data_IF_841776997565
#
_entry.id   IF_841776997565
#
_cell.length_a   1.000
_cell.length_b   1.000
_cell.length_c   1.000
_cell.angle_alpha   90.00
_cell.angle_beta   90.00
_cell.angle_gamma   90.00
#
_symmetry.space_group_name_H-M   'P 1'
#
loop_
_entity.id
_entity.type
_entity.pdbx_description
1 polymer ?
#
# COMPACT_ATOMS: atom_id res chain seq x y z
N UNK A 1 -13.17 29.95 -11.22
CA UNK A 1 -13.91 28.24 -11.73
C UNK A 1 -12.70 27.37 -11.94
N UNK A 2 -11.58 27.16 -11.17
CA UNK A 2 -10.48 26.42 -11.29
C UNK A 2 -10.38 25.30 -10.85
N UNK A 3 -10.53 25.18 -9.37
CA UNK A 3 -10.00 24.49 -8.17
C UNK A 3 -10.13 23.06 -8.09
N UNK A 4 -11.57 22.72 -8.74
CA UNK A 4 -12.23 21.53 -8.43
C UNK A 4 -11.74 20.18 -8.69
N UNK A 5 -10.84 19.92 -9.86
CA UNK A 5 -9.95 18.82 -10.68
C UNK A 5 -8.49 18.57 -9.57
N UNK A 6 -8.17 19.85 -9.00
CA UNK A 6 -6.73 20.23 -8.35
C UNK A 6 -7.49 19.54 -6.60
N UNK A 7 -8.28 19.37 -5.94
CA UNK A 7 -8.88 18.81 -4.94
C UNK A 7 -9.01 17.42 -5.04
N UNK A 8 -9.86 17.22 -5.98
CA UNK A 8 -9.99 15.80 -6.55
C UNK A 8 -8.77 14.78 -7.13
N UNK A 9 -8.30 16.01 -7.49
CA UNK A 9 -6.65 14.92 -7.43
C UNK A 9 -5.99 14.63 -6.44
N UNK A 10 -5.81 15.86 -5.52
CA UNK A 10 -5.50 15.72 -4.28
C UNK A 10 -5.96 14.76 -2.84
N UNK A 11 -7.16 14.62 -2.96
CA UNK A 11 -8.10 13.61 -2.07
C UNK A 11 -8.11 11.96 -2.82
N UNK A 12 -7.71 12.11 -4.10
CA UNK A 12 -7.51 10.39 -4.39
C UNK A 12 -6.32 10.18 -4.18
N UNK A 13 -4.99 11.01 -4.33
CA UNK A 13 -3.59 10.95 -3.82
C UNK A 13 -3.64 10.54 -2.31
N UNK A 14 -4.08 11.37 -1.77
CA UNK A 14 -4.68 11.00 -0.07
C UNK A 14 -5.06 9.54 0.75
N UNK A 15 -5.61 9.44 -0.21
CA UNK A 15 -6.71 8.51 0.06
C UNK A 15 -5.94 6.81 -0.71
N UNK A 16 -5.45 6.89 -1.73
CA UNK A 16 -4.13 6.03 -2.47
C UNK A 16 -3.41 6.36 -1.77
N UNK A 17 -2.30 6.82 -0.79
CA UNK A 17 -1.44 6.71 -0.30
C UNK A 17 -0.71 5.72 0.08
N UNK A 18 0.20 4.49 -0.80
CA UNK A 18 0.40 3.60 -0.67
C UNK A 18 1.03 3.09 0.46
N UNK A 19 1.79 3.99 1.53
CA UNK A 19 2.14 3.45 2.35
C UNK A 19 0.99 3.54 3.76
N UNK A 20 0.02 3.64 4.02
CA UNK A 20 -1.11 3.58 4.78
C UNK A 20 -1.82 2.23 4.83
N UNK A 21 -1.62 1.81 3.60
CA UNK A 21 -2.63 0.33 3.74
C UNK A 21 -1.19 -0.59 3.42
N UNK A 22 -0.39 -0.65 3.15
CA UNK A 22 1.06 -1.43 3.03
C UNK A 22 1.34 -1.87 4.20
N UNK A 23 1.47 -1.24 5.04
CA UNK A 23 1.57 -1.76 6.53
C UNK A 23 1.46 -3.15 7.22
N UNK A 24 0.05 -3.61 6.97
CA UNK A 24 -0.23 -4.22 7.75
C UNK A 24 -0.10 -5.90 7.30
N UNK A 25 0.15 -6.03 6.36
CA UNK A 25 0.07 -8.12 5.65
C UNK A 25 1.72 -8.71 6.28
N UNK A 26 2.68 -7.63 5.96
CA UNK A 26 3.85 -7.58 6.77
C UNK A 26 3.76 -7.99 8.09
N UNK A 27 3.19 -7.17 9.32
CA UNK A 27 3.50 -7.23 10.45
C UNK A 27 2.58 -8.50 10.61
N UNK A 28 1.52 -8.78 10.19
CA UNK A 28 0.70 -9.90 10.19
C UNK A 28 1.36 -11.07 9.98
N UNK A 29 2.21 -11.20 8.78
CA UNK A 29 2.69 -12.48 8.43
C UNK A 29 3.92 -12.39 9.76
N UNK A 30 4.92 -11.75 10.32
CA UNK A 30 5.95 -11.77 10.88
C UNK A 30 5.17 -12.27 12.55
N UNK A 31 4.56 -11.59 12.83
CA UNK A 31 3.37 -12.34 13.72
C UNK A 31 2.98 -13.43 14.15
N UNK A 32 2.51 -14.16 13.01
CA UNK A 32 2.09 -15.15 12.22
C UNK A 32 3.36 -16.32 12.45
N UNK A 33 4.40 -15.99 11.69
CA UNK A 33 5.63 -16.81 11.93
C UNK A 33 6.68 -16.82 12.69
N UNK A 34 6.10 -15.88 14.06
CA UNK A 34 6.99 -16.00 15.25
C UNK A 34 6.17 -16.88 16.37
N UNK A 35 5.13 -16.41 16.25
CA UNK A 35 3.87 -17.32 16.85
C UNK A 35 4.25 -19.01 16.40
N UNK A 36 4.14 -19.14 14.80
CA UNK A 36 4.40 -20.35 14.42
C UNK A 36 5.51 -20.95 15.32
N UNK A 37 6.64 -20.21 14.71
CA UNK A 37 8.62 -20.79 15.43
C UNK A 37 8.13 -21.14 16.98
N UNK A 38 7.45 -20.38 17.51
CA UNK A 38 7.15 -20.13 19.23
C UNK A 38 6.46 -21.66 19.64
N UNK A 39 5.39 -22.14 18.94
CA UNK A 39 4.58 -23.08 19.17
C UNK A 39 5.06 -24.21 18.95
N UNK A 40 5.86 -24.10 17.25
CA UNK A 40 6.72 -25.11 17.49
C UNK A 40 8.04 -25.67 18.07
N UNK A 41 8.38 -24.74 18.64
CA UNK A 41 9.75 -24.78 19.92
C UNK A 41 9.04 -25.28 20.96
N UNK A 42 8.04 -25.12 21.71
CA UNK A 42 6.99 -25.63 22.62
C UNK A 42 6.95 -27.29 22.47
N UNK A 43 6.24 -27.49 21.49
CA UNK A 43 6.16 -28.84 20.63
C UNK A 43 7.65 -29.77 20.25
N UNK A 44 8.31 -29.16 20.15
CA UNK A 44 9.54 -30.17 20.30
C UNK A 44 10.65 -30.02 21.33
N UNK A 45 10.41 -29.00 22.39
CA UNK A 45 11.19 -28.53 23.70
C UNK A 45 10.26 -28.97 24.51
N UNK A 46 9.47 -29.75 25.16
CA UNK A 46 8.83 -30.03 26.61
C UNK A 46 9.45 -29.05 27.68
N UNK A 47 10.49 -29.67 27.90
CA UNK A 47 11.67 -29.33 29.02
C UNK A 47 12.25 -27.57 28.81
N UNK A 48 12.02 -26.80 27.76
CA UNK A 48 12.42 -25.77 27.74
C UNK A 48 11.65 -24.73 28.79
N UNK A 49 11.25 -24.69 29.80
CA UNK A 49 10.45 -23.96 30.69
C UNK A 49 10.82 -22.71 30.91
N UNK A 50 12.60 -22.32 31.37
CA UNK A 50 12.69 -21.26 31.34
C UNK A 50 13.46 -20.54 29.54
N UNK A 51 13.66 -20.88 29.05
CA UNK A 51 13.76 -20.47 27.78
C UNK A 51 12.34 -20.33 27.06
N UNK A 52 11.39 -20.75 27.51
CA UNK A 52 9.99 -20.42 26.42
C UNK A 52 9.46 -19.14 27.19
N UNK A 53 9.81 -18.81 28.65
CA UNK A 53 9.85 -17.70 28.42
C UNK A 53 10.41 -16.20 28.80
N UNK A 54 11.91 -16.56 28.16
CA UNK A 54 12.30 -15.55 27.42
C UNK A 54 11.89 -15.31 25.89
N UNK A 55 11.43 -16.33 25.64
CA UNK A 55 10.86 -16.21 23.65
C UNK A 55 9.61 -15.47 24.11
N UNK A 56 8.80 -15.92 24.83
CA UNK A 56 7.77 -15.13 25.22
C UNK A 56 7.71 -13.47 25.32
N UNK A 57 8.92 -12.89 26.34
CA UNK A 57 8.95 -12.20 26.56
C UNK A 57 9.65 -11.24 25.42
N UNK A 58 10.25 -11.47 24.53
CA UNK A 58 10.50 -11.09 23.20
C UNK A 58 9.38 -11.06 22.42
N UNK A 59 8.90 -11.80 22.55
CA UNK A 59 7.59 -12.17 21.64
C UNK A 59 6.32 -10.91 21.66
N UNK A 60 6.26 -10.82 23.09
CA UNK A 60 5.31 -9.87 23.51
C UNK A 60 5.96 -8.26 23.56
N UNK A 61 7.28 -7.93 23.51
CA UNK A 61 7.91 -6.80 23.30
C UNK A 61 7.40 -6.36 21.85
N UNK A 62 8.45 -7.53 20.91
CA UNK A 62 7.51 -7.05 19.22
C UNK A 62 6.60 -6.91 19.12
N UNK A 63 5.32 -7.20 19.29
CA UNK A 63 4.10 -7.33 19.13
C UNK A 63 3.65 -5.81 19.70
N UNK A 64 3.91 -6.05 20.73
CA UNK A 64 3.61 -4.44 21.15
C UNK A 64 4.09 -3.52 21.04
N UNK A 65 5.72 -3.47 20.41
CA UNK A 65 6.07 -2.21 19.70
C UNK A 65 5.50 -2.04 17.87
N UNK A 66 5.16 -3.40 17.55
CA UNK A 66 4.20 -3.03 16.52
C UNK A 66 3.03 -2.84 17.04
N UNK A 67 2.80 -2.87 17.65
CA UNK A 67 0.93 -2.07 17.73
C UNK A 67 1.44 -0.53 17.94
N UNK A 68 2.63 -0.35 18.70
CA UNK A 68 2.78 1.31 19.17
C UNK A 68 2.76 1.44 17.94
N UNK A 69 3.63 1.43 16.83
CA UNK A 69 4.11 2.32 15.67
C UNK A 69 2.64 1.70 14.73
N UNK A 70 1.71 0.63 14.84
CA UNK A 70 0.35 0.93 14.19
C UNK A 70 -0.03 2.16 14.51
N UNK A 71 0.03 2.77 16.26
CA UNK A 71 -0.82 3.74 17.03
C UNK A 71 -0.37 5.28 16.12
N UNK A 72 0.73 5.27 16.48
CA UNK A 72 1.43 6.27 16.17
C UNK A 72 1.34 6.61 14.86
N UNK A 73 1.74 5.55 13.46
CA UNK A 73 0.97 5.78 11.84
C UNK A 73 0.22 5.54 11.75
N UNK A 74 -1.03 4.65 11.81
CA UNK A 74 -1.89 4.42 11.45
C UNK A 74 -3.24 5.29 11.77
N UNK A 75 -4.11 5.12 10.92
CA UNK A 75 -5.38 6.06 10.71
C UNK A 75 -6.12 4.89 12.19
N UNK A 76 -6.01 4.90 13.63
CA UNK A 76 -7.08 4.51 13.91
C UNK A 76 -7.89 5.61 14.60
N UNK A 77 -9.29 5.23 15.03
CA UNK A 77 -10.18 6.29 14.81
C UNK A 77 -10.16 7.20 16.17
N UNK A 78 -10.50 8.20 16.53
CA UNK A 78 -9.98 8.71 17.77
C UNK A 78 -10.14 8.29 19.01
N UNK A 79 -11.52 7.10 18.84
CA UNK A 79 -12.53 6.71 20.17
C UNK A 79 -11.45 5.17 20.54
N UNK A 80 -10.59 4.60 19.60
CA UNK A 80 -9.91 3.24 20.03
C UNK A 80 -8.70 3.42 19.90
N UNK A 81 -7.80 5.22 19.89
CA UNK A 81 -6.65 5.43 19.84
C UNK A 81 -6.58 5.17 21.71
N UNK A 82 -7.17 5.41 22.80
CA UNK A 82 -6.46 5.54 23.86
C UNK A 82 -6.68 4.19 24.25
N UNK A 83 -7.42 3.21 24.02
CA UNK A 83 -7.19 1.78 24.29
C UNK A 83 -6.13 1.10 23.53
N UNK A 84 -5.71 1.38 22.38
CA UNK A 84 -4.88 0.79 22.05
C UNK A 84 -3.50 1.30 22.20
N UNK A 85 -3.50 2.51 22.78
CA UNK A 85 -1.99 3.11 23.49
C UNK A 85 -2.00 2.67 24.65
N UNK A 86 -3.13 2.59 25.40
CA UNK A 86 -2.40 1.18 26.52
C UNK A 86 -2.51 0.17 26.39
N UNK A 87 -3.16 -0.20 25.67
CA UNK A 87 -2.58 -2.17 25.65
C UNK A 87 -1.32 -1.97 25.09
N UNK A 88 -0.70 -1.19 23.95
CA UNK A 88 0.91 -1.25 23.50
C UNK A 88 1.33 -0.78 24.70
N UNK A 89 1.51 0.02 25.44
CA UNK A 89 2.19 0.57 26.84
C UNK A 89 2.30 -0.39 27.51
N UNK A 90 1.45 -1.16 27.82
CA UNK A 90 1.34 -2.04 29.18
C UNK A 90 2.19 -3.83 28.06
N UNK A 91 2.05 -3.97 27.24
CA UNK A 91 2.48 -4.86 26.54
C UNK A 91 4.12 -4.55 26.60
N UNK A 92 4.31 -3.30 26.14
CA UNK A 92 5.87 -2.69 26.15
C UNK A 92 6.65 -2.98 27.31
N UNK A 93 5.86 -1.89 28.28
CA UNK A 93 6.30 -2.17 29.49
C UNK A 93 6.70 -3.65 29.97
N UNK A 94 5.69 -4.70 30.12
CA UNK A 94 6.05 -5.79 30.68
C UNK A 94 6.95 -6.35 29.90
N UNK A 95 6.86 -6.59 28.46
CA UNK A 95 7.74 -7.24 27.44
C UNK A 95 9.12 -6.34 28.17
N UNK A 96 9.50 -5.24 27.82
CA UNK A 96 10.70 -4.90 28.71
C UNK A 96 11.23 -5.56 29.47
N UNK A 97 10.41 -5.01 30.25
CA UNK A 97 10.76 -5.83 32.32
C UNK A 97 11.19 -7.19 32.01
N UNK A 98 10.84 -7.95 30.98
CA UNK A 98 11.00 -9.74 31.02
C UNK A 98 12.31 -9.44 30.42
N UNK A 99 12.44 -9.00 29.14
CA UNK A 99 13.21 -8.50 28.50
C UNK A 99 14.60 -8.35 29.26
N UNK A 100 14.45 -7.01 29.67
CA UNK A 100 15.35 -7.13 30.71
C UNK A 100 16.08 -8.12 31.71
N UNK A 101 15.20 -8.87 32.23
CA UNK A 101 15.33 -9.86 33.25
C UNK A 101 16.53 -10.90 32.52
N UNK A 102 16.04 -11.18 31.32
CA UNK A 102 17.22 -11.96 30.36
C UNK A 102 18.77 -11.60 30.47
N UNK A 103 19.31 -10.91 30.89
CA UNK A 103 20.55 -9.93 31.06
C UNK A 103 20.41 -10.09 32.25
N UNK A 104 19.77 -9.77 33.28
CA UNK A 104 20.07 -9.50 34.80
C UNK A 104 19.76 -10.50 35.78
N UNK A 105 19.04 -11.37 35.41
CA UNK A 105 18.02 -13.06 36.01
C UNK A 105 17.94 -12.40 37.25
N UNK A 106 17.04 -11.37 37.42
CA UNK A 106 16.23 -10.41 38.60
C UNK A 106 15.15 -11.32 38.95
N UNK A 107 14.53 -12.05 38.08
CA UNK A 107 12.78 -12.29 38.87
C UNK A 107 13.15 -14.18 38.68
N UNK A 108 12.19 -14.70 39.43
CA UNK A 108 11.71 -16.35 39.19
C UNK A 108 11.41 -16.49 37.80
N UNK A 109 11.70 -17.58 36.98
CA UNK A 109 10.96 -17.98 35.73
C UNK A 109 9.19 -17.47 36.12
N UNK A 110 8.95 -18.26 37.33
CA UNK A 110 7.44 -18.19 37.30
C UNK A 110 7.05 -16.73 37.10
N UNK A 111 8.02 -15.67 37.84
CA UNK A 111 7.20 -14.43 37.92
C UNK A 111 7.01 -13.84 36.85
N UNK A 112 8.40 -14.40 35.68
CA UNK A 112 8.17 -13.74 34.61
C UNK A 112 7.15 -13.86 33.90
N UNK A 113 6.76 -15.69 33.53
CA UNK A 113 5.35 -16.22 32.78
C UNK A 113 4.20 -15.42 33.74
N UNK A 114 3.96 -15.30 34.79
CA UNK A 114 3.12 -14.78 35.21
C UNK A 114 2.82 -12.99 34.68
N UNK A 115 3.92 -12.48 34.81
CA UNK A 115 3.45 -11.16 34.02
C UNK A 115 3.63 -11.36 32.01
N UNK A 116 4.13 -11.99 31.47
CA UNK A 116 3.73 -12.55 30.37
C UNK A 116 2.41 -12.92 30.22
N UNK A 117 1.59 -13.68 30.90
CA UNK A 117 0.55 -13.93 30.81
C UNK A 117 -0.45 -12.79 31.12
N UNK A 118 -0.23 -12.35 32.14
CA UNK A 118 -0.95 -10.76 32.33
C UNK A 118 -0.53 -10.15 31.14
N UNK A 119 -0.21 -9.57 30.78
CA UNK A 119 0.17 -9.17 29.69
C UNK A 119 -0.50 -8.89 28.08
N UNK A 120 -0.32 -10.42 27.97
CA UNK A 120 -0.78 -10.90 26.78
C UNK A 120 -2.77 -10.96 27.02
N UNK A 121 -2.96 -11.08 28.55
CA UNK A 121 -4.31 -11.43 28.57
C UNK A 121 -5.15 -9.82 28.22
N UNK A 122 -4.24 -8.70 29.15
CA UNK A 122 -4.82 -7.70 28.97
C UNK A 122 -4.88 -7.04 28.02
N UNK A 123 -3.89 -7.50 26.75
CA UNK A 123 -3.50 -6.89 25.60
C UNK A 123 -4.59 -7.74 24.54
N UNK A 124 -5.04 -9.11 25.33
CA UNK A 124 -6.03 -9.90 24.22
C UNK A 124 -7.77 -9.18 24.47
N UNK A 125 -7.27 -8.52 25.64
CA UNK A 125 -8.85 -8.11 26.56
C UNK A 125 -9.31 -6.64 25.74
N UNK A 126 -7.82 -5.79 26.03
CA UNK A 126 -8.64 -4.79 25.12
C UNK A 126 -8.92 -4.40 23.67
N UNK A 127 -8.29 -5.41 22.68
CA UNK A 127 -8.33 -5.09 21.69
C UNK A 127 -9.81 -6.01 21.66
N UNK A 128 -10.01 -6.91 21.94
CA UNK A 128 -11.87 -7.44 22.46
C UNK A 128 -12.56 -6.71 22.68
N UNK A 129 -12.42 -5.30 23.58
CA UNK A 129 -13.08 -4.27 23.68
C UNK A 129 -12.80 -3.09 22.88
N UNK A 130 -12.14 -2.81 21.77
CA UNK A 130 -11.57 -1.92 20.92
C UNK A 130 -12.60 -2.81 19.69
N UNK A 131 -12.79 -4.13 19.32
CA UNK A 131 -13.63 -4.55 18.59
C UNK A 131 -15.05 -4.68 19.15
N UNK A 132 -15.64 -4.29 20.21
CA UNK A 132 -16.81 -4.74 20.61
C UNK A 132 -17.41 -3.12 20.47
N UNK A 133 -16.47 -2.25 20.78
CA UNK A 133 -16.65 -0.75 21.01
C UNK A 133 -16.78 0.16 19.46
N UNK A 134 -15.63 -1.11 18.49
CA UNK A 134 -16.08 -0.94 16.79
C UNK A 134 -17.38 -0.62 16.57
N UNK A 135 -17.49 0.30 15.63
CA UNK A 135 -19.30 0.31 14.82
C UNK A 135 -19.43 -0.42 13.72
N UNK A 136 -20.39 -0.49 13.77
CA UNK A 136 -20.95 -1.65 12.29
C UNK A 136 -20.14 -1.48 10.86
N UNK A 137 -19.41 -0.62 10.61
CA UNK A 137 -18.97 -0.58 9.36
C UNK A 137 -17.11 -1.19 9.77
N UNK A 138 -16.90 -1.39 10.71
CA UNK A 138 -15.70 -1.60 11.32
C UNK A 138 -15.42 -3.27 11.79
N UNK A 139 -16.47 -3.73 11.98
CA UNK A 139 -16.76 -5.03 12.79
C UNK A 139 -16.40 -6.09 11.80
N UNK A 140 -14.95 -6.23 11.59
CA UNK A 140 -14.66 -7.74 10.68
C UNK A 140 -14.29 -8.79 11.70
N UNK A 141 -14.93 -9.78 11.96
CA UNK A 141 -14.63 -11.05 12.53
C UNK A 141 -13.02 -11.67 12.34
N UNK A 142 -12.33 -11.00 11.25
CA UNK A 142 -10.66 -11.08 11.83
C UNK A 142 -10.31 -10.42 12.36
N UNK A 143 -10.44 -9.06 12.88
CA UNK A 143 -9.89 -8.13 13.97
C UNK A 143 -10.10 -8.88 14.80
N UNK A 144 -11.13 -9.55 15.49
CA UNK A 144 -11.06 -10.37 16.63
C UNK A 144 -10.41 -11.65 17.17
N UNK A 145 -10.15 -12.21 16.02
CA UNK A 145 -9.46 -13.61 16.04
C UNK A 145 -8.01 -13.19 16.72
N UNK A 146 -7.43 -12.39 16.68
CA UNK A 146 -6.10 -11.51 17.19
C UNK A 146 -5.77 -11.37 18.61
N UNK A 147 -6.54 -10.50 19.22
CA UNK A 147 -7.19 -10.61 20.42
C UNK A 147 -7.44 -11.56 21.15
N UNK A 148 -8.42 -12.35 20.70
CA UNK A 148 -9.27 -13.22 21.08
C UNK A 148 -8.11 -14.91 21.58
N UNK A 149 -7.29 -14.65 20.01
CA UNK A 149 -5.81 -15.60 20.40
C UNK A 149 -5.06 -15.26 21.62
N UNK A 150 -4.78 -14.13 21.72
CA UNK A 150 -3.53 -13.35 22.73
C UNK A 150 -4.12 -13.86 24.15
N UNK A 151 -5.63 -13.47 24.43
CA UNK A 151 -6.14 -13.22 25.53
C UNK A 151 -6.21 -14.92 25.96
N UNK A 152 -6.64 -16.01 25.01
CA UNK A 152 -6.88 -17.57 24.84
C UNK A 152 -5.16 -17.93 25.76
N UNK A 153 -4.10 -17.29 24.87
CA UNK A 153 -2.86 -17.88 25.36
C UNK A 153 -2.08 -17.51 25.96
N UNK A 154 -2.68 -15.77 26.69
CA UNK A 154 -2.05 -15.71 28.30
C UNK A 154 -3.43 -16.29 29.00
N UNK A 155 -4.15 -16.55 28.93
CA UNK A 155 -4.98 -17.44 29.69
C UNK A 155 -4.54 -18.92 30.30
N UNK A 156 -4.35 -19.76 28.85
CA UNK A 156 -3.80 -21.00 29.08
C UNK A 156 -2.36 -21.17 29.88
N UNK A 157 -1.53 -20.01 29.65
CA UNK A 157 -0.22 -19.98 30.08
C UNK A 157 -0.45 -19.81 31.22
N UNK A 158 -1.10 -18.98 32.28
CA UNK A 158 -1.98 -18.77 33.55
C UNK A 158 -2.64 -19.96 34.07
N UNK A 159 -3.63 -20.69 33.53
CA UNK A 159 -4.02 -21.66 33.82
C UNK A 159 -3.41 -23.20 33.96
N UNK A 160 -1.88 -23.07 33.03
CA UNK A 160 -1.12 -24.10 33.13
C UNK A 160 -0.31 -23.93 34.56
N UNK A 161 0.02 -22.52 35.12
CA UNK A 161 0.57 -22.05 36.30
C UNK A 161 -0.13 -22.76 37.84
N UNK A 162 -1.53 -22.80 37.46
CA UNK A 162 -2.98 -23.07 38.46
C UNK A 162 -2.96 -24.66 39.32
N UNK A 163 -3.17 -25.17 38.08
CA UNK A 163 -3.62 -26.78 38.19
C UNK A 163 -2.67 -28.07 37.58
N UNK A 164 -1.79 -27.91 35.88
CA UNK A 164 -1.63 -28.87 35.24
C UNK A 164 -0.26 -28.34 34.38
N UNK A 165 0.89 -28.39 34.86
CA UNK A 165 2.11 -27.99 34.32
C UNK A 165 2.94 -28.41 33.10
N UNK A 166 2.14 -29.51 32.75
CA UNK A 166 3.34 -30.38 31.64
C UNK A 166 1.89 -30.37 30.87
N UNK A 167 0.78 -30.69 30.58
CA UNK A 167 -0.31 -31.33 29.80
C UNK A 167 -1.26 -29.82 29.13
N UNK A 168 -0.82 -28.82 29.72
CA UNK A 168 -1.15 -27.31 29.44
C UNK A 168 0.16 -26.65 28.46
N UNK A 169 1.30 -26.79 29.01
CA UNK A 169 2.44 -26.41 28.20
C UNK A 169 2.64 -27.05 26.68
N UNK A 170 1.92 -28.54 26.15
CA UNK A 170 1.52 -28.91 25.13
C UNK A 170 0.39 -28.10 24.26
N UNK A 171 -0.65 -28.51 25.52
CA UNK A 171 -1.78 -26.85 24.67
C UNK A 171 -1.49 -25.88 24.26
N UNK A 172 -0.98 -25.51 25.13
CA UNK A 172 -0.98 -23.92 24.83
C UNK A 172 -0.01 -24.16 23.50
N UNK A 173 1.31 -24.77 23.33
CA UNK A 173 2.33 -25.21 21.83
C UNK A 173 1.31 -25.29 20.85
N UNK A 174 0.54 -26.63 20.80
CA UNK A 174 -0.94 -26.52 19.86
C UNK A 174 -1.23 -25.44 19.58
N UNK A 175 -2.02 -24.50 20.34
CA UNK A 175 -3.24 -23.58 20.14
C UNK A 175 -1.90 -22.32 19.80
N UNK A 176 -0.54 -22.20 19.86
CA UNK A 176 0.24 -21.20 19.07
C UNK A 176 0.52 -21.58 17.87
N UNK A 177 0.86 -23.02 17.41
CA UNK A 177 0.99 -23.33 16.36
C UNK A 177 0.24 -23.53 15.39
N UNK A 178 -1.40 -23.54 15.76
CA UNK A 178 -2.44 -23.68 14.63
C UNK A 178 -2.66 -22.04 14.65
N UNK A 179 -2.80 -21.07 15.93
CA UNK A 179 -3.11 -19.54 15.41
C UNK A 179 -1.87 -19.34 14.62
N UNK A 180 -0.54 -19.70 14.74
CA UNK A 180 0.69 -19.21 13.56
C UNK A 180 0.04 -19.59 12.45
N UNK A 181 0.12 -20.30 12.21
CA UNK A 181 -0.37 -20.82 10.88
C UNK A 181 -1.21 -20.55 10.62
N UNK A 182 -2.58 -20.20 10.98
CA UNK A 182 -3.70 -19.66 10.17
C UNK A 182 -3.69 -17.67 10.25
N UNK A 183 -2.61 -17.12 10.91
CA UNK A 183 -1.92 -15.81 10.61
C UNK A 183 -0.93 -15.76 9.53
N UNK A 184 0.03 -16.58 9.22
CA UNK A 184 0.64 -16.66 8.14
C UNK A 184 -0.19 -17.25 7.11
N UNK A 185 -1.30 -18.04 6.80
CA UNK A 185 -1.91 -18.69 5.62
C UNK A 185 -3.26 -17.39 5.48
N UNK A 186 -3.65 -16.91 6.17
CA UNK A 186 -4.40 -14.87 6.10
C UNK A 186 -3.19 -14.17 5.67
N UNK A 187 -1.81 -13.89 6.42
CA UNK A 187 -1.01 -12.82 5.44
C UNK A 187 -1.05 -13.79 4.11
N UNK A 188 -1.00 -14.38 3.74
CA UNK A 188 -0.36 -14.68 2.46
C UNK A 188 -1.58 -14.44 1.60
N UNK A 189 -3.05 -14.94 2.28
CA UNK A 189 -4.23 -14.31 1.71
C UNK A 189 -4.37 -12.87 1.12
N UNK A 190 -3.95 -12.13 2.15
CA UNK A 190 -3.82 -10.67 2.01
C UNK A 190 -2.67 -10.11 1.18
N UNK A 191 -1.97 -10.68 0.93
CA UNK A 191 -0.76 -10.78 -0.01
C UNK A 191 -1.39 -11.12 -1.88
N UNK A 192 -1.82 -11.59 -1.63
CA UNK A 192 -2.43 -12.06 -3.30
C UNK A 192 -3.94 -11.67 -3.64
N UNK A 193 -4.53 -10.88 -2.58
CA UNK A 193 -5.53 -9.98 -3.10
C UNK A 193 -4.95 -8.73 -3.34
N UNK A 194 -3.97 -8.11 -2.87
CA UNK A 194 -3.49 -6.90 -3.28
C UNK A 194 -2.90 -6.69 -4.45
N UNK A 195 -1.83 -8.05 -4.83
CA UNK A 195 -1.86 -8.26 -6.33
C UNK A 195 -2.97 -8.32 -7.10
N UNK A 196 -4.03 -8.59 -6.64
CA UNK A 196 -5.34 -8.69 -8.06
C UNK A 196 -5.38 -7.15 -8.13
N UNK A 197 -5.46 -6.23 -6.87
CA UNK A 197 -6.17 -4.80 -6.72
C UNK A 197 -4.99 -3.99 -7.31
N UNK A 198 -3.93 -4.39 -7.62
CA UNK A 198 -2.35 -3.69 -8.44
C UNK A 198 -2.62 -3.79 -9.80
N UNK A 199 -2.64 -4.82 -10.01
CA UNK A 199 -3.17 -5.17 -11.28
C UNK A 199 -4.45 -4.66 -12.36
N UNK A 200 -5.26 -4.76 -11.08
CA UNK A 200 -6.89 -3.91 -11.54
C UNK A 200 -6.57 -2.17 -11.99
N UNK A 201 -5.68 -1.73 -11.03
CA UNK A 201 -5.41 0.25 -10.90
C UNK A 201 -4.87 -0.19 -12.63
N UNK A 202 -3.78 -1.02 -13.22
CA UNK A 202 -3.02 -0.60 -14.18
C UNK A 202 -3.93 -1.04 -15.51
N UNK A 203 -4.76 -1.81 -15.26
CA UNK A 203 -5.70 -2.02 -16.53
C UNK A 203 -6.70 -1.35 -16.79
N UNK A 204 -7.01 -0.39 -15.27
CA UNK A 204 -8.09 1.01 -15.14
C UNK A 204 -7.26 1.79 -16.03
N UNK A 205 -6.03 2.10 -15.60
CA UNK A 205 -5.32 3.12 -16.23
C UNK A 205 -4.96 2.94 -18.09
N UNK A 206 -4.68 2.10 -18.15
CA UNK A 206 -4.57 1.53 -19.54
C UNK A 206 -5.89 1.58 -20.61
N UNK A 207 -7.21 0.61 -19.77
CA UNK A 207 -7.86 1.32 -20.20
C UNK A 207 -8.73 2.71 -20.26
N UNK A 208 -8.54 3.66 -19.68
CA UNK A 208 -8.92 5.38 -19.62
C UNK A 208 -7.61 5.94 -20.66
N UNK A 209 -6.28 5.36 -20.70
CA UNK A 209 -5.39 6.15 -21.66
C UNK A 209 -6.30 5.56 -23.32
N UNK A 210 -6.53 4.17 -23.43
CA UNK A 210 -7.26 4.00 -24.52
C UNK A 210 -8.57 4.90 -25.23
N UNK A 211 -9.77 5.09 -24.32
CA UNK A 211 -10.77 5.74 -24.35
C UNK A 211 -10.16 7.33 -24.31
N UNK A 212 -8.89 7.88 -23.99
CA UNK A 212 -8.19 9.32 -24.50
C UNK A 212 -7.78 8.77 -25.62
N UNK A 213 -7.36 8.16 -26.42
CA UNK A 213 -6.90 7.95 -27.74
C UNK A 213 -7.68 7.68 -28.79
N UNK A 214 -8.99 7.04 -28.16
CA UNK A 214 -10.23 6.56 -29.03
C UNK A 214 -10.94 7.79 -29.22
N UNK A 215 -11.53 8.89 -28.29
CA UNK A 215 -12.05 10.15 -27.74
C UNK A 215 -11.21 11.01 -28.46
N UNK A 216 -9.77 10.89 -28.85
CA UNK A 216 -8.79 11.87 -29.69
C UNK A 216 -8.71 11.73 -31.40
N UNK A 217 -8.77 10.53 -31.75
CA UNK A 217 -8.66 10.27 -33.32
C UNK A 217 -9.87 11.02 -34.00
N UNK A 218 -11.24 11.16 -33.74
CA UNK A 218 -11.90 11.88 -34.38
C UNK A 218 -11.81 13.12 -35.19
N UNK A 219 -11.21 13.86 -33.38
CA UNK A 219 -10.77 15.03 -33.48
C UNK A 219 -9.22 15.53 -34.36
N UNK A 220 -8.44 14.35 -34.24
CA UNK A 220 -7.59 14.55 -35.65
C UNK A 220 -7.95 13.91 -36.10
N UNK A 221 -8.82 13.41 -36.95
CA UNK A 221 -9.36 12.95 -38.49
C UNK A 221 -9.69 14.38 -38.73
N UNK A 222 -10.24 15.42 -37.83
CA UNK A 222 -11.12 16.67 -38.39
C UNK A 222 -10.19 17.65 -38.79
N UNK A 223 -9.20 17.86 -37.98
CA UNK A 223 -7.70 18.78 -38.60
C UNK A 223 -6.97 18.37 -39.97
N UNK A 224 -7.19 16.87 -39.82
CA UNK A 224 -6.32 16.57 -41.27
C UNK A 224 -7.10 16.95 -42.27
N UNK A 225 -8.14 16.25 -42.51
CA UNK A 225 -8.78 16.41 -43.32
C UNK A 225 -9.03 19.03 -43.52
N UNK A 226 -8.84 19.34 -42.31
CA UNK A 226 -8.36 21.21 -42.94
C UNK A 226 -7.42 21.27 -43.46
N UNK A 227 -6.44 20.50 -42.83
CA UNK A 227 -4.64 20.52 -43.16
C UNK A 227 -5.15 20.25 -44.98
N UNK A 228 -5.45 18.84 -45.61
CA UNK A 228 -5.69 18.70 -46.52
C UNK A 228 -6.06 19.47 -47.59
N UNK A 229 -7.19 20.19 -47.17
CA UNK A 229 -8.22 21.28 -48.02
C UNK A 229 -7.35 22.18 -48.43
N UNK A 230 -6.61 22.71 -46.82
CA UNK A 230 -5.43 24.31 -47.01
C UNK A 230 -5.06 24.18 -48.42
N UNK A 231 -4.11 22.87 -48.08
CA UNK A 231 -2.79 22.24 -48.98
C UNK A 231 -3.64 22.57 -50.28
N UNK A 232 -4.49 22.20 -50.80
CA UNK A 232 -5.00 22.19 -52.02
C UNK A 232 -5.59 23.29 -52.19
N UNK A 233 -6.12 24.10 -51.67
CA UNK A 233 -6.74 25.90 -51.84
C UNK A 233 -5.03 26.54 -52.02
N UNK A 234 -4.08 26.29 -51.44
CA UNK A 234 -2.83 27.18 -51.83
C UNK A 234 -2.75 26.25 -53.01
N UNK A 235 -2.35 25.05 -53.45
CA UNK A 235 -2.28 24.52 -55.01
C UNK A 235 -3.11 25.37 -56.05
N UNK A 236 -4.09 25.17 -56.06
CA UNK A 236 -5.04 26.23 -56.56
C UNK A 236 -4.40 27.58 -56.81
N UNK A 237 -4.50 28.52 -55.89
CA UNK A 237 -4.14 29.71 -55.42
C UNK A 237 -2.92 29.94 -56.68
N UNK A 238 -1.51 28.83 -56.10
CA UNK A 238 -0.39 29.09 -57.36
C UNK A 238 -0.38 28.94 -58.81
N UNK A 239 -1.58 27.90 -58.97
CA UNK A 239 -1.27 27.57 -60.40
C UNK A 239 -2.56 28.41 -60.84
N UNK A 240 -3.48 28.99 -60.59
CA UNK A 240 -3.90 30.64 -60.75
C UNK A 240 -3.29 31.95 -60.90
N UNK A 241 -1.83 31.96 -60.37
CA UNK A 241 -1.04 33.18 -60.24
C UNK A 241 0.27 32.72 -61.51
N UNK A 242 0.52 31.44 -61.53
CA UNK A 242 1.38 30.79 -62.82
C UNK A 242 0.41 31.38 -64.07
N UNK A 243 -0.85 31.18 -63.80
CA UNK A 243 -1.44 31.28 -65.00
C UNK A 243 -1.23 33.04 -65.73
N UNK A 244 -1.39 33.81 -64.18
CA UNK A 244 -1.58 34.73 -64.56
C UNK A 244 -0.15 35.81 -65.47
N UNK A 245 0.30 35.49 -64.90
CA UNK A 245 2.08 35.35 -65.04
C UNK A 245 2.44 35.34 -66.01
N UNK A 246 1.76 33.80 -67.11
CA UNK A 246 2.16 33.67 -68.28
C UNK A 246 1.22 34.49 -68.94
N UNK A 247 -0.07 35.24 -68.92
CA UNK A 247 -0.52 35.60 -69.57
C UNK A 247 0.05 37.48 -70.01
N UNK A 248 0.55 37.85 -68.90
CA UNK A 248 1.08 39.07 -69.01
C UNK A 248 2.26 38.74 -70.04
N UNK A 249 3.44 37.93 -69.84
CA UNK A 249 4.21 37.65 -70.29
C UNK A 249 3.74 37.53 -72.36
N UNK A 250 3.44 37.09 -72.34
CA UNK A 250 1.91 36.88 -73.76
C UNK A 250 1.78 38.25 -74.33
N UNK A 251 1.67 38.82 -73.72
CA UNK A 251 0.99 40.19 -73.92
C UNK A 251 2.75 41.23 -74.18
N UNK A 252 3.51 40.75 -73.74
CA UNK A 252 4.47 41.95 -73.71
C UNK A 252 5.53 41.09 -74.97
N UNK A 253 5.38 40.08 -74.76
CA UNK A 253 6.05 39.70 -76.44
C UNK A 253 5.18 39.78 -77.70
N UNK A 254 4.22 40.53 -78.12
CA UNK A 254 3.82 41.03 -79.28
C UNK A 254 3.46 42.58 -79.16
N UNK A 255 4.58 43.64 -77.98
CA UNK A 255 4.88 44.89 -78.12
C UNK A 255 6.01 45.25 -78.20
N UNK A 256 7.21 44.13 -78.49
CA UNK A 256 8.50 45.11 -78.85
C UNK A 256 8.94 45.32 -80.09
N UNK A 257 9.07 46.19 -80.62
CA UNK A 257 9.42 47.08 -81.80
C UNK A 257 11.49 46.59 -81.61
N UNK A 258 11.57 45.48 -82.71
CA UNK A 258 13.18 45.15 -83.09
C UNK A 258 13.93 46.60 -83.10
N UNK A 259 14.98 46.51 -81.83
CA UNK A 259 16.43 47.49 -81.72
C UNK A 259 17.33 47.53 -82.67
N UNK A 260 16.68 48.05 -83.20
CA UNK A 260 17.66 48.57 -84.59
C UNK A 260 19.28 49.10 -83.38
N UNK A 261 19.91 48.33 -83.89
CA UNK A 261 21.42 48.92 -83.57
C UNK A 261 22.64 49.52 -84.62
N UNK A 262 22.58 50.74 -83.90
CA UNK A 262 23.27 51.56 -84.52
C UNK A 262 23.67 53.05 -83.86
N UNK A 263 24.86 52.88 -83.36
CA UNK A 263 26.07 53.60 -82.35
C UNK A 263 27.16 53.50 -83.00
N UNK A 264 27.66 53.36 -84.36
CA UNK A 264 29.44 53.20 -84.22
C UNK A 264 29.47 55.20 -83.36
N UNK A 265 31.12 55.11 -83.18
CA UNK A 265 31.66 56.45 -82.65
C UNK A 265 32.95 55.97 -84.03
N UNK A 266 33.37 56.56 -84.98
CA UNK A 266 34.00 57.43 -85.67
C UNK A 266 35.55 58.04 -85.03
N UNK A 267 36.60 57.82 -85.18
CA UNK A 267 38.24 58.37 -85.40
C UNK A 267 38.53 60.03 -84.62
N UNK A 268 39.03 60.25 -83.70
CA UNK A 268 39.98 61.28 -84.16
C UNK A 268 40.89 61.08 -82.92
#
# INVERSE_FOLDING_TARGET
MGNSLTDSTKQIMRENAPWSQSATWWAILIQGLLLLGLGLYILFNPNAGPQTGRLLGIFLLLTSLIAAGRGLFGRIGPRALPFHMMGAGIGLAIGALVTLDIFQDFMSPTVALILISVGLLLNGLIGVAVWLLGGAKGRTWMALIMPLAMALLGLGILWTRLQFAEQALRWSGILATVVGLALSGYAAYLYTRRGQSAGGVEKAIDAGAQRAQQSAAPAAADVRDVVHDADNAVEAAVDKTEQGVKSVFDVAEDGMPAATDDSRPTES
#
